data_IF_716004316192
#
_entry.id   IF_716004316192
#
_cell.length_a   1.000
_cell.length_b   1.000
_cell.length_c   1.000
_cell.angle_alpha   90.00
_cell.angle_beta   90.00
_cell.angle_gamma   90.00
#
_symmetry.space_group_name_H-M   'P 1'
#
loop_
_entity.id
_entity.type
_entity.pdbx_description
1 polymer ?
#
# COMPACT_ATOMS: atom_id res chain seq x y z
N UNK A 1 -14.96 7.74 -17.56
CA UNK A 1 -13.89 8.60 -17.80
C UNK A 1 -12.45 7.61 -16.90
N UNK A 2 -11.38 8.36 -17.12
CA UNK A 2 -10.53 7.33 -16.50
C UNK A 2 -10.76 8.05 -14.96
N UNK A 3 -10.25 7.15 -14.28
CA UNK A 3 -10.09 7.38 -12.51
C UNK A 3 -8.96 7.84 -12.22
N UNK A 4 -9.08 9.04 -11.66
CA UNK A 4 -8.30 9.82 -10.37
C UNK A 4 -7.62 8.74 -9.41
N UNK A 5 -6.18 8.42 -9.66
CA UNK A 5 -5.63 7.87 -8.21
C UNK A 5 -4.88 8.57 -7.74
N UNK A 6 -5.05 8.28 -6.34
CA UNK A 6 -4.22 9.33 -5.42
C UNK A 6 -3.08 8.81 -4.81
N UNK A 7 -1.67 8.74 -5.05
CA UNK A 7 -0.32 7.92 -4.56
C UNK A 7 0.25 8.77 -3.94
N UNK A 8 0.58 7.70 -2.89
CA UNK A 8 0.73 8.81 -1.61
C UNK A 8 3.10 8.82 -1.63
N UNK A 9 3.20 9.72 -1.86
CA UNK A 9 4.82 9.77 -1.78
C UNK A 9 5.47 9.39 -0.80
N UNK A 10 7.03 8.89 -0.60
CA UNK A 10 7.49 8.90 0.49
C UNK A 10 8.29 10.11 0.92
N UNK A 11 8.73 10.49 2.04
CA UNK A 11 9.12 12.04 2.85
C UNK A 11 10.40 11.82 3.27
N UNK A 12 10.95 12.69 3.21
CA UNK A 12 12.36 13.17 3.37
C UNK A 12 12.24 13.90 4.65
N UNK A 13 12.16 14.14 5.94
CA UNK A 13 12.18 15.35 6.59
C UNK A 13 13.41 16.40 6.49
N UNK A 14 14.42 16.44 5.91
CA UNK A 14 15.78 16.70 6.03
C UNK A 14 16.75 15.70 6.57
N UNK A 15 16.74 14.51 6.98
CA UNK A 15 17.25 13.88 7.50
C UNK A 15 18.50 12.80 7.10
N UNK A 16 18.12 12.67 5.34
CA UNK A 16 18.52 11.84 4.42
C UNK A 16 18.77 12.37 3.53
N UNK A 17 20.41 12.49 3.37
CA UNK A 17 21.01 12.94 2.46
C UNK A 17 20.72 12.79 0.77
N UNK A 18 20.62 11.65 0.73
CA UNK A 18 20.44 10.82 -0.61
C UNK A 18 19.31 11.02 -1.25
N UNK A 19 18.10 11.97 -0.52
CA UNK A 19 16.62 12.20 -1.15
C UNK A 19 16.63 13.97 -0.41
N UNK A 20 17.17 14.61 -1.49
CA UNK A 20 16.95 16.53 -1.36
C UNK A 20 17.79 16.72 0.13
N UNK A 21 18.80 15.79 0.58
CA UNK A 21 19.58 16.36 1.77
C UNK A 21 19.08 17.14 3.10
N UNK A 22 19.14 18.31 3.52
CA UNK A 22 18.28 19.00 4.74
C UNK A 22 17.47 19.45 4.16
N UNK A 23 16.61 19.73 3.34
CA UNK A 23 15.60 20.21 3.17
C UNK A 23 14.52 19.11 3.07
N UNK A 24 13.02 19.57 3.31
CA UNK A 24 12.02 18.91 3.63
C UNK A 24 11.46 17.76 2.25
N UNK A 25 11.38 16.77 1.81
CA UNK A 25 11.62 16.19 0.20
C UNK A 25 10.47 15.43 0.22
N UNK A 26 9.45 15.96 -0.75
CA UNK A 26 8.72 14.38 -1.04
C UNK A 26 9.34 13.77 -2.60
N UNK A 27 9.37 12.75 -2.25
CA UNK A 27 9.94 11.99 -3.47
C UNK A 27 8.84 9.97 -3.95
N UNK A 28 9.15 9.75 -4.97
CA UNK A 28 8.20 8.77 -5.46
C UNK A 28 8.78 7.96 -6.86
N UNK A 29 8.96 7.15 -6.26
CA UNK A 29 9.36 5.72 -7.47
C UNK A 29 8.86 6.18 -8.86
N UNK A 30 8.99 6.51 -10.05
CA UNK A 30 8.47 6.97 -11.26
C UNK A 30 7.34 5.67 -11.96
N UNK A 31 7.85 4.45 -11.41
CA UNK A 31 7.05 3.37 -11.32
C UNK A 31 5.34 3.02 -11.22
N UNK A 32 5.30 3.72 -9.78
CA UNK A 32 4.03 3.66 -9.33
C UNK A 32 2.74 4.55 -10.29
N UNK A 33 3.52 5.64 -10.65
CA UNK A 33 2.92 6.61 -11.68
C UNK A 33 2.71 6.10 -12.81
N UNK A 34 3.76 5.61 -13.71
CA UNK A 34 3.71 4.75 -15.28
C UNK A 34 2.74 3.65 -14.95
N UNK A 35 2.51 2.80 -13.72
CA UNK A 35 1.44 1.55 -13.63
C UNK A 35 0.28 2.18 -13.89
N UNK A 36 -0.01 3.12 -13.16
CA UNK A 36 -1.42 3.83 -13.14
C UNK A 36 -1.91 4.28 -14.60
N UNK A 37 -0.75 5.49 -15.13
CA UNK A 37 -0.90 6.10 -16.33
C UNK A 37 -0.87 5.20 -17.76
N UNK A 38 -0.03 4.38 -18.00
CA UNK A 38 0.37 3.27 -19.04
C UNK A 38 -1.60 2.41 -18.83
N UNK A 39 -1.72 1.95 -17.86
CA UNK A 39 -2.72 1.14 -17.36
C UNK A 39 -4.22 2.08 -17.68
N UNK A 40 -4.30 3.30 -17.81
CA UNK A 40 -5.47 3.87 -18.17
C UNK A 40 -5.85 4.93 -16.97
N UNK A 41 -5.43 5.16 -16.02
CA UNK A 41 -5.71 6.02 -14.74
C UNK A 41 -5.04 7.12 -14.76
N UNK A 42 -5.25 8.01 -14.07
CA UNK A 42 -4.82 9.60 -13.79
C UNK A 42 -4.14 9.82 -12.31
N UNK A 43 -2.87 9.47 -11.99
CA UNK A 43 -2.17 9.70 -11.34
C UNK A 43 -1.97 11.11 -10.57
N UNK A 44 -2.40 11.02 -9.50
CA UNK A 44 -1.85 12.38 -8.59
C UNK A 44 -1.33 11.89 -7.22
N UNK A 45 -0.06 12.82 -6.89
CA UNK A 45 0.80 12.36 -5.90
C UNK A 45 -0.12 13.23 -5.15
N UNK A 46 -0.27 13.03 -3.80
CA UNK A 46 -1.33 13.34 -2.58
C UNK A 46 -0.12 13.95 -1.57
N UNK A 47 -0.03 15.32 -1.36
CA UNK A 47 0.78 16.08 -0.09
C UNK A 47 0.20 15.44 1.27
N UNK A 48 1.55 15.39 1.57
CA UNK A 48 1.41 14.54 3.40
C UNK A 48 0.72 15.74 4.53
N UNK A 49 -0.49 15.93 4.29
CA UNK A 49 -1.19 17.54 4.78
C UNK A 49 -1.56 17.07 6.61
N UNK A 50 -1.02 17.92 7.37
CA UNK A 50 -1.16 17.19 8.76
C UNK A 50 -2.64 17.27 9.16
N UNK A 51 -3.62 18.06 8.28
CA UNK A 51 -4.97 18.44 8.68
C UNK A 51 -6.22 17.16 8.72
N UNK A 52 -6.77 17.01 9.47
CA UNK A 52 -7.69 15.53 8.85
C UNK A 52 -8.71 16.10 8.03
N UNK A 53 -9.24 17.01 8.54
CA UNK A 53 -10.05 17.61 7.37
C UNK A 53 -9.34 17.67 6.00
N UNK A 54 -8.49 18.26 6.00
CA UNK A 54 -7.84 18.36 4.44
C UNK A 54 -7.64 17.06 4.05
N UNK A 55 -6.81 15.60 4.57
CA UNK A 55 -7.04 14.51 4.05
C UNK A 55 -8.20 13.90 3.99
N UNK A 56 -9.45 14.41 4.12
CA UNK A 56 -10.72 13.63 3.97
C UNK A 56 -11.11 14.63 2.51
N UNK A 57 -10.66 15.88 2.09
CA UNK A 57 -10.75 16.84 1.04
C UNK A 57 -9.99 15.84 0.04
N UNK A 58 -9.00 16.13 0.33
CA UNK A 58 -7.50 14.94 -0.66
C UNK A 58 -8.87 13.49 -1.51
N UNK A 59 -9.11 12.77 -0.23
CA UNK A 59 -9.92 11.66 -1.11
C UNK A 59 -11.06 12.09 -1.51
N UNK A 60 -11.77 12.85 -1.12
CA UNK A 60 -12.85 13.27 -2.04
C UNK A 60 -12.80 13.48 -3.31
N UNK A 61 -11.46 13.77 -3.46
CA UNK A 61 -10.98 14.07 -5.34
C UNK A 61 -10.66 13.10 -6.27
N UNK A 62 -10.22 11.94 -5.28
CA UNK A 62 -9.90 10.36 -6.27
C UNK A 62 -11.09 9.42 -6.06
N UNK A 63 -10.49 8.50 -7.07
CA UNK A 63 -11.25 7.52 -6.99
C UNK A 63 -10.84 6.46 -6.80
N UNK A 64 -9.52 6.02 -6.41
CA UNK A 64 -8.75 5.24 -5.80
C UNK A 64 -7.72 5.58 -4.62
N UNK A 65 -7.12 5.16 -3.89
CA UNK A 65 -5.78 4.91 -3.78
C UNK A 65 -4.66 4.05 -3.41
N UNK A 66 -3.52 4.52 -4.15
CA UNK A 66 -2.57 3.61 -4.17
C UNK A 66 -1.73 4.41 -3.00
N UNK A 67 -1.62 3.34 -2.03
CA UNK A 67 -0.47 3.38 -0.78
C UNK A 67 1.26 2.85 -1.55
N UNK A 68 1.93 3.69 -1.76
CA UNK A 68 3.22 3.17 -1.89
C UNK A 68 4.44 2.32 -0.85
N UNK A 69 5.24 1.62 -1.61
CA UNK A 69 6.17 1.43 -0.53
C UNK A 69 7.19 2.06 0.09
N UNK A 70 8.29 1.95 0.97
CA UNK A 70 8.62 3.40 2.19
C UNK A 70 9.94 2.46 1.96
N UNK A 71 11.15 3.00 2.23
CA UNK A 71 12.79 2.49 2.15
C UNK A 71 12.55 2.30 3.88
N UNK A 72 12.26 3.41 4.89
CA UNK A 72 12.00 2.92 5.95
C UNK A 72 10.98 2.70 6.56
N UNK A 73 10.94 2.18 7.94
CA UNK A 73 10.01 1.01 8.62
C UNK A 73 9.18 1.83 8.98
N UNK A 74 7.78 1.39 9.22
CA UNK A 74 7.02 2.08 10.29
C UNK A 74 7.40 1.74 11.65
N UNK A 75 7.22 2.35 12.74
CA UNK A 75 7.53 2.82 14.06
C UNK A 75 6.53 1.63 14.70
N UNK A 76 7.60 0.78 15.41
CA UNK A 76 6.99 -0.29 15.76
C UNK A 76 6.00 0.24 17.20
N UNK A 77 6.07 1.70 17.95
CA UNK A 77 5.06 1.65 18.57
C UNK A 77 3.51 1.98 18.27
N UNK A 78 3.33 2.29 16.95
CA UNK A 78 1.82 2.29 16.07
C UNK A 78 1.37 0.68 16.08
N UNK A 79 2.01 -0.19 16.65
CA UNK A 79 1.17 -1.71 16.62
C UNK A 79 1.48 -2.09 18.01
N UNK A 80 2.00 -1.32 19.04
CA UNK A 80 1.95 -1.78 20.82
C UNK A 80 3.48 -2.31 21.14
N UNK A 81 4.31 -2.39 20.07
CA UNK A 81 5.57 -2.73 20.46
C UNK A 81 6.73 -2.16 20.73
N UNK A 82 7.78 -2.40 21.39
CA UNK A 82 8.92 -1.43 21.19
C UNK A 82 9.84 -1.68 20.57
N UNK A 83 10.79 -1.06 19.72
CA UNK A 83 11.82 -0.93 18.56
C UNK A 83 12.59 -1.86 18.90
N UNK A 84 13.41 -3.13 18.44
CA UNK A 84 13.94 -4.13 18.94
C UNK A 84 15.13 -4.67 18.54
N UNK A 85 15.05 -3.93 16.67
CA UNK A 85 16.33 -3.54 16.31
C UNK A 85 16.73 -2.36 15.37
N UNK A 86 17.36 -2.11 14.64
CA UNK A 86 18.01 -1.22 14.43
C UNK A 86 17.74 -1.16 13.04
N UNK A 87 16.94 -0.08 12.66
CA UNK A 87 16.64 0.36 11.29
C UNK A 87 15.94 2.16 11.20
N UNK A 88 15.86 2.40 9.95
CA UNK A 88 15.47 3.69 9.73
C UNK A 88 14.10 3.94 9.82
N UNK A 89 13.73 5.13 10.53
CA UNK A 89 12.19 4.67 10.74
C UNK A 89 11.41 5.85 9.96
N UNK A 90 10.50 5.40 9.81
CA UNK A 90 9.51 6.22 8.93
C UNK A 90 9.33 7.27 9.13
N UNK A 91 9.05 9.11 8.36
CA UNK A 91 8.98 10.09 9.64
C UNK A 91 7.38 10.17 9.59
N UNK A 92 7.23 10.65 10.69
CA UNK A 92 5.73 10.59 11.58
C UNK A 92 4.73 10.95 11.57
N UNK A 93 5.20 11.85 10.17
CA UNK A 93 4.70 12.91 9.11
C UNK A 93 3.32 11.92 7.99
N UNK A 94 4.49 10.89 7.64
CA UNK A 94 3.78 9.91 6.76
C UNK A 94 2.94 8.94 7.54
N UNK A 95 3.56 8.19 8.10
CA UNK A 95 2.87 7.18 9.06
C UNK A 95 1.63 7.09 9.15
N UNK A 96 1.14 8.72 10.24
CA UNK A 96 0.22 9.77 10.39
C UNK A 96 -0.87 9.78 9.34
N UNK A 97 -0.03 10.16 8.41
CA UNK A 97 -1.18 9.95 7.03
C UNK A 97 -1.47 9.47 6.37
N UNK A 98 -0.61 7.88 6.35
CA UNK A 98 -1.45 6.93 5.47
C UNK A 98 -2.16 6.00 6.41
N UNK A 99 -1.83 5.75 8.06
CA UNK A 99 -2.49 5.63 8.64
C UNK A 99 -4.10 5.85 8.52
N UNK A 100 -4.51 7.34 8.75
CA UNK A 100 -5.18 8.12 8.47
C UNK A 100 -6.37 7.75 7.19
N UNK A 101 -5.73 7.92 5.95
CA UNK A 101 -6.21 7.36 5.05
C UNK A 101 -6.41 6.13 4.72
N UNK A 102 -5.62 5.29 4.93
CA UNK A 102 -6.60 3.73 4.96
C UNK A 102 -7.55 3.55 5.99
N UNK A 103 -7.94 4.13 7.08
CA UNK A 103 -9.45 4.03 8.15
C UNK A 103 -10.82 4.85 7.23
N UNK A 104 -9.88 6.42 6.58
CA UNK A 104 -10.77 6.55 5.81
C UNK A 104 -11.66 6.28 4.37
N UNK A 105 -10.51 5.89 4.09
CA UNK A 105 -10.44 5.25 2.51
C UNK A 105 -11.84 3.77 2.85
N UNK A 106 -11.43 2.82 4.23
CA UNK A 106 -12.21 1.89 4.71
C UNK A 106 -13.45 2.22 4.48
N UNK A 107 -13.84 3.55 5.25
CA UNK A 107 -15.11 4.09 5.74
C UNK A 107 -15.54 4.94 4.79
N UNK A 108 -15.02 5.00 3.41
CA UNK A 108 -16.03 5.79 2.06
C UNK A 108 -16.05 4.73 0.78
N UNK A 109 -15.78 3.76 1.37
CA UNK A 109 -15.47 2.36 0.35
C UNK A 109 -14.70 2.87 -0.73
N UNK A 110 -13.03 3.27 -0.49
CA UNK A 110 -12.56 4.09 -1.69
C UNK A 110 -11.84 2.89 -2.29
N UNK A 111 -11.98 2.87 -3.45
CA UNK A 111 -10.51 1.13 -4.02
C UNK A 111 -8.98 1.46 -3.30
N UNK A 112 -8.98 0.71 -2.84
CA UNK A 112 -7.30 0.99 -2.47
C UNK A 112 -6.37 -0.25 -2.24
N UNK A 113 -5.37 -0.05 -3.37
CA UNK A 113 -3.69 -1.01 -3.47
C UNK A 113 -3.27 -0.75 -2.94
N UNK A 114 -2.21 -1.38 -1.98
CA UNK A 114 -1.28 -0.88 -1.13
C UNK A 114 -0.19 -1.76 -1.34
N UNK A 115 1.45 -1.49 -1.47
CA UNK A 115 2.45 -2.52 -1.97
C UNK A 115 3.62 -2.01 -0.80
N UNK A 116 3.95 -3.21 -0.29
CA UNK A 116 4.98 -3.19 0.31
C UNK A 116 4.79 -2.30 1.80
N UNK A 117 5.83 -1.31 2.57
CA UNK A 117 5.27 -0.47 2.86
C UNK A 117 3.79 0.11 3.42
N UNK A 118 3.02 0.21 2.31
CA UNK A 118 1.62 0.38 2.40
C UNK A 118 0.71 -0.44 3.11
N UNK A 119 1.16 -1.69 2.36
CA UNK A 119 0.25 -2.85 2.94
C UNK A 119 0.89 -2.81 4.96
N UNK A 120 1.44 -2.88 5.11
CA UNK A 120 2.37 -2.81 6.95
C UNK A 120 1.29 -1.64 6.94
N UNK A 121 1.52 -0.38 6.67
CA UNK A 121 0.70 0.94 6.68
C UNK A 121 -0.80 0.14 6.84
N UNK A 122 -1.18 -0.49 5.58
CA UNK A 122 -3.13 -0.66 6.18
C UNK A 122 -2.99 -2.33 7.34
N UNK A 123 -2.11 -2.59 7.38
CA UNK A 123 -2.09 -3.87 8.05
C UNK A 123 -2.32 -3.15 9.56
N UNK A 124 -1.41 -2.05 9.92
CA UNK A 124 -1.21 -1.20 11.56
C UNK A 124 -3.24 -0.65 11.25
N UNK A 125 -3.20 0.38 10.68
CA UNK A 125 -4.04 0.87 10.38
C UNK A 125 -5.66 0.10 11.06
N UNK A 126 -5.24 -0.91 10.24
CA UNK A 126 -6.57 -2.20 11.42
C UNK A 126 -6.22 -2.45 12.18
N UNK A 127 -4.84 -2.36 12.70
CA UNK A 127 -4.98 -2.75 14.44
C UNK A 127 -4.24 -4.26 14.25
N UNK A 128 -3.27 -4.37 13.17
CA UNK A 128 -2.80 -5.75 13.28
C UNK A 128 -0.89 -5.08 13.70
N UNK A 129 -0.14 -6.10 13.77
CA UNK A 129 1.45 -5.69 13.79
C UNK A 129 2.34 -6.39 12.91
N UNK A 130 3.58 -6.39 13.08
CA UNK A 130 4.55 -6.65 11.95
C UNK A 130 5.83 -7.26 12.88
N UNK A 131 6.19 -8.07 11.86
CA UNK A 131 7.90 -8.48 12.65
C UNK A 131 8.69 -7.43 12.25
N UNK A 132 9.54 -6.93 13.14
CA UNK A 132 10.74 -5.85 12.63
C UNK A 132 11.61 -6.13 12.01
N UNK A 133 11.93 -7.41 11.95
CA UNK A 133 13.13 -7.87 11.08
C UNK A 133 12.34 -9.72 11.04
N UNK A 134 12.35 -9.92 9.40
CA UNK A 134 11.87 -11.58 9.69
C UNK A 134 13.17 -12.54 9.80
N UNK A 135 14.42 -12.41 9.46
CA UNK A 135 15.39 -12.90 9.43
C UNK A 135 15.67 -13.43 11.37
N UNK A 136 15.48 -12.23 12.00
CA UNK A 136 15.93 -12.40 13.60
C UNK A 136 14.50 -12.95 14.48
N UNK A 137 13.14 -12.73 13.59
CA UNK A 137 12.02 -13.55 14.07
C UNK A 137 11.32 -14.74 13.86
N UNK A 138 11.78 -15.01 12.76
CA UNK A 138 11.31 -15.96 12.34
C UNK A 138 12.07 -17.56 11.79
N UNK A 139 12.12 -18.54 12.41
CA UNK A 139 13.17 -19.51 11.45
C UNK A 139 12.71 -19.70 10.43
N UNK A 140 13.67 -20.52 9.48
CA UNK A 140 13.85 -21.21 8.25
C UNK A 140 13.32 -20.26 6.99
N UNK A 141 13.29 -18.72 6.95
CA UNK A 141 12.86 -17.77 6.50
C UNK A 141 13.83 -17.82 4.96
N UNK A 142 12.90 -17.50 3.73
CA UNK A 142 13.17 -17.35 2.50
C UNK A 142 14.42 -16.23 2.94
N UNK A 143 15.15 -15.97 1.51
CA UNK A 143 15.24 -14.40 1.33
C UNK A 143 14.20 -13.50 0.56
N UNK A 144 13.32 -13.00 1.99
CA UNK A 144 12.83 -12.00 1.53
C UNK A 144 13.72 -10.60 0.50
N UNK A 145 14.48 -10.51 1.02
CA UNK A 145 15.61 -9.37 0.79
C UNK A 145 16.26 -9.70 -0.77
N UNK A 146 15.40 -9.63 -2.14
CA UNK A 146 16.59 -10.82 -3.34
C UNK A 146 17.44 -9.85 -3.69
N UNK A 147 18.60 -10.86 -3.96
CA UNK A 147 19.78 -9.70 -4.27
C UNK A 147 19.71 -9.42 -5.97
N UNK A 148 19.06 -10.07 -6.61
CA UNK A 148 18.66 -10.03 -8.16
C UNK A 148 17.71 -8.64 -8.17
N UNK A 149 17.90 -8.38 -9.66
CA UNK A 149 17.19 -6.94 -9.96
C UNK A 149 15.53 -6.82 -9.41
N UNK A 150 14.96 -6.09 -8.73
CA UNK A 150 13.55 -6.05 -8.76
C UNK A 150 12.76 -6.26 -10.23
N UNK A 151 13.05 -6.54 -10.95
CA UNK A 151 12.67 -6.80 -12.22
C UNK A 151 12.43 -8.18 -12.95
N UNK A 152 13.28 -9.14 -11.76
CA UNK A 152 13.70 -10.62 -11.52
C UNK A 152 12.20 -10.71 -10.74
N UNK A 153 11.64 -12.27 -10.85
CA UNK A 153 11.29 -13.00 -9.97
C UNK A 153 11.92 -13.37 -8.71
N UNK A 154 11.38 -13.75 -7.94
CA UNK A 154 12.31 -14.38 -6.28
C UNK A 154 12.01 -16.11 -6.42
N UNK A 155 10.59 -16.02 -5.67
CA UNK A 155 9.66 -17.04 -5.03
C UNK A 155 8.51 -16.82 -4.80
N UNK A 156 7.67 -18.11 -4.80
CA UNK A 156 6.14 -18.83 -5.21
C UNK A 156 5.31 -18.14 -4.29
N UNK A 157 4.06 -17.47 -4.11
CA UNK A 157 3.29 -17.12 -2.99
C UNK A 157 2.01 -18.41 -3.47
N UNK A 158 1.61 -19.22 -2.39
CA UNK A 158 0.41 -19.48 -2.50
C UNK A 158 -0.89 -18.86 -2.03
N UNK A 159 -1.81 -18.98 -2.95
CA UNK A 159 -3.24 -17.75 -2.78
C UNK A 159 -4.30 -18.07 -2.45
N UNK A 160 -4.90 -18.00 -1.26
CA UNK A 160 -6.43 -18.49 -0.61
C UNK A 160 -7.46 -18.60 -1.59
N UNK A 161 -7.88 -19.98 -1.77
CA UNK A 161 -9.00 -19.97 -2.97
C UNK A 161 -10.33 -18.49 -2.36
N UNK A 162 -10.76 -18.30 -3.33
CA UNK A 162 -12.05 -17.21 -3.43
C UNK A 162 -11.76 -16.26 -2.65
N UNK A 163 -10.64 -15.49 -2.29
CA UNK A 163 -10.19 -14.31 -2.11
C UNK A 163 -9.90 -13.63 -3.15
N UNK A 164 -10.24 -11.84 -3.08
CA UNK A 164 -9.71 -10.85 -4.45
C UNK A 164 -8.86 -11.04 -4.90
N UNK A 165 -7.22 -11.61 -4.67
CA UNK A 165 -6.57 -11.71 -5.39
C UNK A 165 -6.48 -13.10 -5.92
N UNK A 166 -7.17 -14.13 -5.62
CA UNK A 166 -7.29 -14.99 -6.72
C UNK A 166 -8.61 -15.17 -7.43
N UNK A 167 -9.76 -14.03 -7.56
CA UNK A 167 -10.39 -13.47 -8.22
C UNK A 167 -9.37 -13.14 -9.41
N UNK A 168 -8.43 -12.08 -9.07
CA UNK A 168 -8.03 -11.26 -10.00
C UNK A 168 -6.98 -12.35 -11.35
N UNK A 169 -6.15 -13.25 -10.11
CA UNK A 169 -5.23 -13.76 -10.82
C UNK A 169 -5.82 -15.30 -11.13
N UNK A 170 -6.55 -15.82 -10.99
CA UNK A 170 -7.18 -17.20 -11.47
C UNK A 170 -6.22 -17.94 -11.30
N UNK A 171 -4.99 -18.29 -10.26
CA UNK A 171 -4.62 -19.38 -9.58
C UNK A 171 -4.17 -19.36 -8.08
N UNK A 172 -4.01 -20.83 -8.04
CA UNK A 172 -3.84 -20.95 -6.38
C UNK A 172 -2.51 -20.32 -6.57
N UNK A 173 -1.03 -20.40 -7.04
CA UNK A 173 0.30 -20.25 -6.75
C UNK A 173 0.76 -19.12 -8.01
N UNK A 174 1.55 -18.20 -7.42
CA UNK A 174 2.21 -17.42 -8.79
C UNK A 174 3.52 -17.19 -8.15
N UNK A 175 4.81 -16.65 -9.16
CA UNK A 175 5.44 -15.84 -8.38
C UNK A 175 6.05 -14.44 -8.35
N UNK A 176 6.55 -14.00 -7.66
CA UNK A 176 6.60 -12.63 -6.96
C UNK A 176 8.30 -12.23 -6.48
N UNK A 177 8.35 -11.00 -7.07
CA UNK A 177 9.49 -10.12 -6.35
C UNK A 177 9.24 -10.15 -5.16
N UNK A 178 10.73 -9.94 -4.62
CA UNK A 178 10.82 -9.48 -3.03
C UNK A 178 12.00 -8.58 -2.83
N UNK A 179 11.33 -7.50 -1.97
CA UNK A 179 12.38 -6.83 -1.16
C UNK A 179 11.78 -6.27 0.10
N UNK A 180 11.66 -7.05 0.81
CA UNK A 180 11.44 -6.40 2.45
C UNK A 180 12.57 -7.26 3.18
N UNK A 181 12.64 -6.78 4.79
CA UNK A 181 12.95 -7.73 5.40
C UNK A 181 11.68 -7.63 7.01
N UNK A 182 10.79 -6.81 6.90
CA UNK A 182 9.68 -6.57 7.60
C UNK A 182 8.25 -7.03 6.78
N UNK A 183 7.93 -7.75 7.68
CA UNK A 183 6.47 -8.63 7.23
C UNK A 183 5.02 -8.65 7.75
N UNK A 184 4.06 -8.65 7.55
CA UNK A 184 2.79 -8.91 9.15
C UNK A 184 3.19 -9.98 9.50
N UNK A 185 2.69 -9.91 11.13
CA UNK A 185 2.77 -10.76 11.79
C UNK A 185 1.50 -11.36 12.46
N UNK A 186 0.90 -10.08 12.89
CA UNK A 186 -0.99 -10.51 13.13
C UNK A 186 -1.78 -9.65 12.16
N UNK A 187 -2.58 -10.20 11.47
CA UNK A 187 -3.04 -9.54 10.66
C UNK A 187 -4.42 -8.82 10.69
N UNK A 188 -4.42 -7.46 10.65
CA UNK A 188 -5.30 -6.76 11.49
C UNK A 188 -6.70 -6.96 11.29
N UNK A 189 -8.08 -6.25 12.12
CA UNK A 189 -8.96 -6.77 12.36
C UNK A 189 -9.92 -6.39 11.07
N UNK A 190 -10.67 -7.36 10.70
CA UNK A 190 -11.74 -7.36 9.67
C UNK A 190 -10.67 -7.60 8.37
N UNK A 191 -9.27 -7.40 8.14
CA UNK A 191 -8.48 -8.40 7.44
C UNK A 191 -8.32 -10.14 7.03
N UNK A 192 -8.28 -10.52 6.20
CA UNK A 192 -7.81 -12.03 5.92
C UNK A 192 -6.18 -11.95 5.67
N UNK A 193 -5.34 -12.95 5.51
CA UNK A 193 -3.72 -13.24 4.20
C UNK A 193 -4.66 -13.87 3.43
N UNK A 194 -4.78 -12.73 1.92
CA UNK A 194 -4.89 -13.78 0.76
C UNK A 194 -3.81 -14.62 0.34
N UNK A 195 -2.45 -14.31 0.43
CA UNK A 195 -1.23 -14.94 0.10
C UNK A 195 -0.31 -15.04 1.14
N UNK A 196 0.50 -16.59 0.88
CA UNK A 196 1.52 -16.61 1.92
C UNK A 196 2.33 -17.36 1.04
N UNK A 197 3.87 -17.40 1.65
CA UNK A 197 5.48 -17.59 1.16
C UNK A 197 5.59 -19.01 1.47
N UNK A 198 6.26 -19.97 1.10
CA UNK A 198 6.15 -21.28 1.71
C UNK A 198 6.47 -21.15 3.09
N UNK A 199 7.39 -20.49 4.02
CA UNK A 199 7.73 -20.45 5.10
C UNK A 199 6.96 -19.33 6.07
N UNK A 200 5.59 -19.40 5.54
CA UNK A 200 4.44 -18.88 6.20
C UNK A 200 4.41 -17.03 6.06
N UNK A 201 5.24 -16.66 5.69
CA UNK A 201 5.24 -14.92 5.39
C UNK A 201 3.65 -14.77 4.93
N UNK A 202 3.53 -13.84 5.50
CA UNK A 202 2.06 -13.09 4.94
C UNK A 202 2.63 -12.29 3.41
N UNK A 203 2.12 -12.53 2.38
CA UNK A 203 2.34 -12.04 1.43
C UNK A 203 1.39 -10.89 0.63
N UNK A 204 0.03 -11.27 0.70
CA UNK A 204 -0.69 -10.36 0.58
C UNK A 204 -1.99 -10.40 1.66
N UNK A 205 -2.88 -9.17 1.77
CA UNK A 205 -3.90 -8.92 2.72
C UNK A 205 -4.83 -8.70 1.81
N UNK A 206 -5.96 -8.80 2.61
CA UNK A 206 -7.25 -7.84 1.58
C UNK A 206 -8.61 -7.67 2.98
N UNK A 207 -9.47 -7.05 2.41
CA UNK A 207 -10.79 -6.68 3.22
C UNK A 207 -11.83 -7.34 2.64
N UNK A 208 -12.54 -8.73 2.81
CA UNK A 208 -13.28 -8.96 1.97
C UNK A 208 -14.82 -8.27 1.83
N UNK A 209 -14.80 -7.52 2.56
CA UNK A 209 -16.40 -6.53 2.68
C UNK A 209 -16.17 -5.53 1.56
N UNK A 210 -14.83 -5.04 1.15
CA UNK A 210 -14.93 -3.55 0.47
C UNK A 210 -14.71 -4.18 -0.82
N UNK A 211 -15.48 -3.17 -1.41
CA UNK A 211 -15.05 -3.67 -2.91
C UNK A 211 -13.83 -3.93 -3.73
N UNK A 212 -13.00 -3.09 -3.40
CA UNK A 212 -11.41 -3.46 -3.59
C UNK A 212 -10.16 -2.57 -2.76
N UNK A 213 -9.95 -3.96 -1.88
CA UNK A 213 -8.95 -3.52 -0.91
C UNK A 213 -7.91 -4.30 -0.55
N UNK A 214 -6.89 -4.18 -1.32
CA UNK A 214 -5.56 -5.39 -1.37
C UNK A 214 -4.59 -4.15 -1.20
N UNK A 215 -3.55 -5.30 0.28
CA UNK A 215 -2.03 -5.16 0.20
C UNK A 215 -1.55 -6.29 -0.13
N UNK A 216 -0.35 -6.16 -0.52
CA UNK A 216 0.78 -6.66 -1.61
C UNK A 216 2.15 -6.48 -1.01
N UNK A 217 2.23 -7.60 -0.15
CA UNK A 217 4.48 -7.21 0.49
C UNK A 217 5.40 -7.35 -0.79
N UNK A 218 4.92 -8.22 -2.00
CA UNK A 218 5.78 -7.43 -3.33
C UNK A 218 5.72 -6.53 -3.92
N UNK A 219 6.88 -5.87 -5.40
CA UNK A 219 6.34 -5.15 -5.92
C UNK A 219 6.25 -5.14 -7.15
N UNK A 220 4.52 -5.39 -7.29
CA UNK A 220 4.31 -5.52 -8.93
C UNK A 220 4.34 -4.31 -9.78
N UNK A 221 4.51 -3.00 -9.38
CA UNK A 221 4.84 -2.50 -10.18
C UNK A 221 6.28 -2.07 -11.10
N UNK A 222 7.00 -3.16 -10.54
CA UNK A 222 8.43 -3.58 -11.26
C UNK A 222 8.21 -4.67 -12.21
N UNK A 223 7.18 -5.54 -12.41
CA UNK A 223 6.94 -6.46 -13.19
C UNK A 223 5.33 -6.18 -13.72
N UNK A 224 4.29 -5.39 -13.90
CA UNK A 224 3.22 -4.82 -15.19
C UNK A 224 3.61 -5.02 -16.31
N UNK A 225 5.05 -5.19 -16.95
CA UNK A 225 5.05 -4.52 -18.03
C UNK A 225 5.27 -5.83 -18.65
N UNK A 226 6.00 -6.81 -18.29
CA UNK A 226 6.57 -8.29 -18.35
C UNK A 226 5.67 -9.43 -18.42
N UNK A 227 4.68 -9.30 -16.80
CA UNK A 227 3.96 -10.41 -16.54
C UNK A 227 2.55 -9.91 -16.29
N UNK A 228 1.89 -10.29 -17.23
CA UNK A 228 0.25 -10.88 -17.36
C UNK A 228 -0.39 -10.11 -15.91
N UNK A 229 0.26 -11.68 -15.10
CA UNK A 229 -0.76 -11.66 -13.55
C UNK A 229 -0.66 -10.11 -12.38
N UNK A 230 0.56 -9.77 -12.91
CA UNK A 230 1.02 -8.45 -11.96
C UNK A 230 0.35 -6.88 -12.90
N UNK A 231 0.02 -6.97 -14.09
CA UNK A 231 -0.59 -6.24 -15.05
C UNK A 231 -2.13 -5.98 -14.46
N UNK A 232 -2.53 -6.98 -14.63
CA UNK A 232 -4.03 -7.83 -13.73
C UNK A 232 -4.66 -6.89 -12.65
N UNK A 233 -4.06 -6.97 -11.49
CA UNK A 233 -3.95 -6.34 -9.95
C UNK A 233 -4.13 -4.96 -10.38
N UNK A 234 -3.26 -4.08 -11.27
CA UNK A 234 -3.32 -2.75 -11.14
C UNK A 234 -4.66 -2.68 -12.23
N UNK A 235 -4.43 -3.12 -13.18
CA UNK A 235 -5.80 -3.07 -14.13
C UNK A 235 -7.53 -3.60 -13.43
N UNK A 236 -7.18 -4.34 -12.39
CA UNK A 236 -8.24 -4.37 -11.51
C UNK A 236 -9.01 -3.58 -10.47
N UNK A 237 -7.69 -2.66 -9.85
CA UNK A 237 -7.71 -1.80 -9.22
C UNK A 237 -7.98 -0.86 -10.01
N UNK A 238 -7.84 -0.43 -11.54
CA UNK A 238 -8.21 1.13 -12.14
C UNK A 238 -9.73 0.45 -12.40
N UNK A 239 -10.66 -0.36 -12.60
CA UNK A 239 -11.39 -0.53 -13.05
C UNK A 239 -12.36 -0.62 -12.17
N UNK A 240 -12.18 -0.87 -10.16
CA UNK A 240 -12.59 -0.68 -9.23
C UNK A 240 -13.07 0.98 -9.11
N UNK A 241 -11.50 1.63 -9.06
CA UNK A 241 -11.76 3.18 -9.08
C UNK A 241 -12.86 3.52 -10.21
N UNK A 242 -12.97 3.22 -11.86
CA UNK A 242 -13.80 3.84 -12.56
C UNK A 242 -15.15 3.74 -12.12
N UNK A 243 -15.50 2.39 -11.24
CA UNK A 243 -17.05 2.41 -10.76
C UNK A 243 -17.46 2.71 -9.65
N UNK A 244 -16.42 3.74 -9.08
CA UNK A 244 -16.91 4.13 -7.79
C UNK A 244 -17.91 5.07 -8.24
N UNK A 245 -19.05 5.26 -7.68
CA UNK A 245 -20.12 6.84 -7.52
C UNK A 245 -19.47 7.97 -7.66
N UNK A 246 -18.77 8.99 -8.58
CA UNK A 246 -18.29 10.47 -7.73
C UNK A 246 -18.90 10.87 -6.35
N UNK A 247 -18.40 11.66 -5.75
CA UNK A 247 -18.92 12.02 -3.85
C UNK A 247 -19.21 13.48 -4.85
N UNK A 248 -20.32 13.79 -5.48
CA UNK A 248 -21.05 14.42 -5.64
C UNK A 248 -20.60 15.77 -4.32
N UNK A 249 -19.66 16.85 -4.65
CA UNK A 249 -19.47 17.93 -3.67
C UNK A 249 -21.01 18.04 -2.91
N UNK A 250 -21.13 17.60 -1.74
CA UNK A 250 -22.04 18.32 -0.65
C UNK A 250 -22.43 19.85 -0.91
N UNK A 251 -23.56 20.32 -1.75
CA UNK A 251 -23.94 21.21 -1.90
C UNK A 251 -23.73 21.69 -0.89
N UNK A 252 -23.08 23.36 -1.20
CA UNK A 252 -22.70 24.63 -0.28
C UNK A 252 -23.72 25.04 0.84
N UNK A 253 -23.96 24.57 2.41
CA UNK A 253 -25.00 25.06 2.42
C UNK A 253 -25.08 26.63 2.54
N UNK A 254 -26.28 27.39 2.06
CA UNK A 254 -25.97 28.38 1.70
C UNK A 254 -26.07 29.05 3.32
N UNK A 255 -25.20 30.13 3.19
CA UNK A 255 -25.28 30.81 4.92
C UNK A 255 -26.58 32.13 4.14
N UNK A 256 -27.20 31.67 4.86
CA UNK A 256 -28.80 32.67 4.49
C UNK A 256 -27.88 33.62 5.79
N UNK A 257 -27.50 34.88 5.41
CA UNK A 257 -27.30 36.00 5.89
C UNK A 257 -28.32 36.84 5.83
N UNK A 258 -29.42 36.80 6.67
CA UNK A 258 -30.30 37.34 7.23
C UNK A 258 -29.90 38.30 7.93
#
# INVERSE_FOLDING_TARGET
MKPVIGVTPDFNAGDRQEWGGKEPTYFLRARYVRAIEELGGVPVILPLVANRSARRRLLEGVDGLLLTGSGPDLDPTLYGEKKRYTFPVVAKRRSSFELDLVRLAIRNHIPTLAICGGMQSMNVACGGSLYQDIPAQVDHVLQHRQTTPAVRLSHSISITPGSLLNRIVKRARMQVNSSHHQSVKAVGHALIASATAPDGIVEAIELPTHPFFLGLQWHPEFLFERHLLHRRLFQTFLRAASRRPSLQPSPARRRNNS
#
